data_IF_200352137574
#
_entry.id   IF_200352137574
#
_cell.length_a   1.000
_cell.length_b   1.000
_cell.length_c   1.000
_cell.angle_alpha   90.00
_cell.angle_beta   90.00
_cell.angle_gamma   90.00
#
_symmetry.space_group_name_H-M   'P 1'
#
loop_
_entity.id
_entity.type
_entity.pdbx_description
1 polymer ?
#
# COMPACT_ATOMS: atom_id res chain seq x y z
N UNK A 1 -6.79 -9.81 -6.62
CA UNK A 1 -7.10 -8.60 -6.24
C UNK A 1 -7.88 -7.81 -7.34
N UNK A 2 -6.25 -7.36 -8.38
CA UNK A 2 -6.40 -6.43 -9.73
C UNK A 2 -6.48 -7.13 -10.65
N UNK A 3 -6.98 -8.38 -11.60
CA UNK A 3 -7.03 -8.83 -12.04
C UNK A 3 -6.17 -9.86 -13.02
N UNK A 4 -5.00 -9.26 -12.66
CA UNK A 4 -3.68 -9.66 -12.68
C UNK A 4 -2.97 -11.12 -12.55
N UNK A 5 -3.75 -11.88 -12.17
CA UNK A 5 -3.15 -13.72 -12.02
C UNK A 5 -3.24 -14.07 -13.17
N UNK A 6 -2.10 -15.05 -13.02
CA UNK A 6 -1.12 -15.35 -13.83
C UNK A 6 -0.14 -14.41 -15.18
N UNK A 7 -0.02 -13.53 -14.66
CA UNK A 7 0.63 -12.00 -15.55
C UNK A 7 2.61 -12.29 -14.38
N UNK A 8 3.29 -12.39 -15.65
CA UNK A 8 4.93 -11.98 -14.85
C UNK A 8 5.29 -10.93 -15.09
N UNK A 9 6.70 -10.69 -14.17
CA UNK A 9 7.78 -9.80 -14.62
C UNK A 9 8.22 -10.47 -15.64
N UNK A 10 8.54 -8.86 -16.54
CA UNK A 10 9.66 -8.70 -17.26
C UNK A 10 10.75 -8.10 -17.18
N UNK A 11 11.92 -8.77 -17.65
CA UNK A 11 13.27 -7.39 -17.37
C UNK A 11 13.39 -7.09 -18.60
N UNK A 12 14.08 -5.87 -18.87
CA UNK A 12 13.95 -4.90 -19.91
C UNK A 12 15.66 -4.26 -19.39
N UNK A 13 15.71 -3.20 -19.95
CA UNK A 13 17.22 -2.49 -20.71
C UNK A 13 16.97 -1.38 -19.03
N UNK A 14 15.79 -0.89 -18.77
CA UNK A 14 15.95 -0.48 -17.31
C UNK A 14 15.34 -1.05 -16.21
N UNK A 15 15.58 -2.61 -16.30
CA UNK A 15 15.08 -3.03 -15.24
C UNK A 15 14.10 -3.99 -15.42
N UNK A 16 13.06 -3.71 -14.18
CA UNK A 16 11.87 -4.69 -14.09
C UNK A 16 11.14 -4.13 -14.58
N UNK A 17 10.01 -4.84 -16.12
CA UNK A 17 8.81 -3.94 -16.58
C UNK A 17 7.53 -4.22 -15.22
N UNK A 18 6.50 -3.22 -15.38
CA UNK A 18 5.38 -3.49 -14.11
C UNK A 18 4.60 -3.98 -15.30
N UNK A 19 3.62 -4.44 -14.80
CA UNK A 19 2.58 -5.49 -15.39
C UNK A 19 1.04 -4.23 -15.47
N UNK A 20 1.00 -4.14 -16.22
CA UNK A 20 0.30 -3.00 -16.90
C UNK A 20 -1.39 -3.48 -16.83
N UNK A 21 -2.38 -3.17 -16.26
CA UNK A 21 -3.64 -3.65 -15.82
C UNK A 21 -4.83 -3.49 -17.35
N UNK A 22 -4.70 -2.69 -18.26
CA UNK A 22 -5.04 -2.16 -19.01
C UNK A 22 -4.49 -2.05 -20.48
N UNK A 23 -4.69 -1.43 -21.32
CA UNK A 23 -4.31 -1.53 -23.16
C UNK A 23 -3.38 -0.20 -23.17
N UNK A 24 -3.87 0.97 -22.19
CA UNK A 24 -3.73 2.16 -22.19
C UNK A 24 -2.48 2.16 -21.82
N UNK A 25 -2.14 1.50 -20.78
CA UNK A 25 -0.91 1.18 -19.45
C UNK A 25 -0.99 2.64 -18.69
N UNK A 26 -2.57 3.02 -18.13
CA UNK A 26 -2.72 4.27 -17.51
C UNK A 26 -2.72 3.43 -15.94
N UNK A 27 -2.18 1.93 -15.61
CA UNK A 27 -2.68 1.61 -14.49
C UNK A 27 -1.50 0.89 -14.24
N UNK A 28 -0.45 0.91 -13.68
CA UNK A 28 1.13 0.08 -13.60
C UNK A 28 1.01 -1.08 -12.60
N UNK A 29 1.19 -1.87 -11.90
CA UNK A 29 1.50 -2.72 -10.94
C UNK A 29 2.58 -3.60 -10.67
N UNK A 30 2.98 -3.38 -9.99
CA UNK A 30 4.37 -4.37 -9.07
C UNK A 30 3.95 -5.07 -7.64
N UNK A 31 4.27 -5.99 -7.64
CA UNK A 31 4.27 -7.42 -6.37
C UNK A 31 4.74 -8.32 -6.56
N UNK A 32 4.95 -8.62 -5.03
CA UNK A 32 5.66 -9.82 -4.40
C UNK A 32 4.97 -11.07 -5.18
N UNK A 33 3.57 -11.12 -4.97
CA UNK A 33 3.07 -12.66 -5.91
C UNK A 33 3.45 -12.42 -6.63
N UNK A 34 4.06 -11.73 -8.46
CA UNK A 34 4.51 -12.02 -9.34
C UNK A 34 6.07 -12.83 -9.59
N UNK A 35 6.34 -12.80 -7.78
CA UNK A 35 7.93 -13.49 -8.12
C UNK A 35 7.81 -14.41 -6.96
N UNK A 36 6.42 -15.22 -7.09
CA UNK A 36 6.85 -16.77 -6.60
C UNK A 36 6.44 -17.74 -7.63
N UNK A 37 6.99 -19.13 -7.09
CA UNK A 37 6.25 -19.93 -8.22
C UNK A 37 5.16 -20.56 -8.08
N UNK A 38 4.41 -20.63 -6.95
CA UNK A 38 3.21 -20.61 -6.53
C UNK A 38 2.53 -19.15 -6.07
N UNK A 39 1.26 -19.49 -6.88
CA UNK A 39 0.19 -18.52 -6.18
C UNK A 39 -0.12 -17.84 -4.73
N UNK A 40 0.12 -19.41 -4.20
CA UNK A 40 -0.16 -20.01 -2.62
C UNK A 40 0.74 -20.08 -1.38
N UNK A 41 1.91 -19.60 -2.10
CA UNK A 41 2.98 -19.92 -1.17
C UNK A 41 3.40 -18.80 -0.18
N UNK A 42 3.50 -19.05 0.92
CA UNK A 42 3.39 -17.73 1.69
C UNK A 42 5.09 -17.88 2.28
N UNK A 43 5.19 -15.83 1.91
CA UNK A 43 6.55 -15.52 1.80
C UNK A 43 7.39 -15.10 3.26
N UNK A 44 7.60 -16.27 3.83
CA UNK A 44 8.71 -16.53 4.69
C UNK A 44 9.85 -15.30 4.80
N UNK A 45 10.26 -14.36 4.47
CA UNK A 45 11.90 -13.73 4.08
C UNK A 45 12.13 -12.56 5.64
N UNK A 46 13.09 -12.98 5.32
CA UNK A 46 14.21 -12.68 6.82
C UNK A 46 14.38 -11.07 6.30
N UNK A 47 14.64 -9.96 7.12
CA UNK A 47 14.38 -8.24 6.96
C UNK A 47 15.42 -7.99 5.90
N UNK A 48 16.56 -8.07 5.74
CA UNK A 48 17.66 -7.97 5.24
C UNK A 48 17.48 -8.23 3.73
N UNK A 49 16.08 -8.87 3.19
CA UNK A 49 15.72 -9.78 2.13
C UNK A 49 14.31 -8.88 1.41
N UNK A 50 13.81 -9.03 2.40
CA UNK A 50 12.46 -7.69 2.34
C UNK A 50 12.69 -6.67 2.12
N UNK A 51 13.78 -5.83 2.95
CA UNK A 51 14.21 -4.86 2.62
C UNK A 51 14.78 -4.14 1.56
N UNK A 52 15.72 -5.13 0.82
CA UNK A 52 16.62 -4.82 -0.25
C UNK A 52 15.58 -5.22 -1.48
N UNK A 53 14.37 -5.91 -1.40
CA UNK A 53 13.30 -6.41 -2.52
C UNK A 53 12.38 -4.62 -2.60
N UNK A 54 12.04 -4.32 -1.54
CA UNK A 54 11.39 -3.00 -1.17
C UNK A 54 12.11 -1.59 -2.01
N UNK A 55 13.90 -2.15 -1.90
CA UNK A 55 14.33 -0.83 -2.14
C UNK A 55 14.22 -1.19 -3.75
N UNK A 56 14.41 -2.52 -4.47
CA UNK A 56 14.29 -2.60 -5.96
C UNK A 56 13.09 -2.61 -6.30
N UNK A 57 11.85 -2.47 -5.79
CA UNK A 57 10.50 -1.66 -6.48
C UNK A 57 10.40 -0.51 -6.59
N UNK A 58 11.40 0.29 -5.82
CA UNK A 58 11.47 1.87 -6.05
C UNK A 58 12.48 1.74 -7.23
N UNK A 59 13.50 1.12 -7.08
CA UNK A 59 14.95 1.79 -7.77
C UNK A 59 15.14 1.13 -9.41
N UNK A 60 14.73 -0.51 -9.37
CA UNK A 60 14.70 -0.95 -10.42
C UNK A 60 13.83 -1.52 -11.34
N UNK A 61 12.13 -1.09 -10.71
CA UNK A 61 10.88 -0.79 -12.06
C UNK A 61 10.81 0.10 -12.33
N UNK A 62 10.68 -0.05 -13.68
CA UNK A 62 10.85 1.09 -15.00
C UNK A 62 9.55 1.42 -14.83
N UNK A 63 8.99 2.10 -13.65
CA UNK A 63 7.34 2.90 -13.70
C UNK A 63 7.39 3.72 -14.55
N UNK A 64 8.17 4.39 -15.38
CA UNK A 64 8.03 5.85 -16.40
C UNK A 64 7.68 7.24 -15.60
N UNK A 65 7.12 8.00 -16.46
CA UNK A 65 6.12 9.07 -16.10
C UNK A 65 5.39 8.79 -14.86
N UNK A 66 5.00 9.01 -13.42
CA UNK A 66 3.52 8.75 -13.02
C UNK A 66 3.18 9.76 -12.45
N UNK A 67 1.88 10.58 -12.28
CA UNK A 67 1.30 11.34 -11.61
C UNK A 67 1.06 10.87 -10.11
N UNK A 68 0.87 9.35 -9.96
CA UNK A 68 1.07 8.87 -8.39
C UNK A 68 1.57 7.26 -8.70
N UNK A 69 2.49 6.94 -6.89
CA UNK A 69 2.91 6.03 -7.06
C UNK A 69 1.96 5.08 -5.50
N UNK A 70 0.94 4.19 -5.36
CA UNK A 70 0.74 3.91 -4.01
C UNK A 70 1.30 2.64 -4.28
N UNK A 71 1.66 2.63 -2.58
CA UNK A 71 2.10 1.62 -2.19
C UNK A 71 1.45 1.06 -0.78
N UNK A 72 1.14 -0.70 -0.88
CA UNK A 72 0.41 -1.32 -0.42
C UNK A 72 1.23 -1.93 0.75
N UNK A 73 1.22 -1.78 2.28
CA UNK A 73 2.07 -1.69 3.03
C UNK A 73 1.20 -2.75 4.08
N UNK A 74 1.88 -4.17 4.07
CA UNK A 74 0.78 -4.94 5.35
C UNK A 74 1.02 -3.87 6.73
N UNK A 75 -0.09 -4.39 7.68
CA UNK A 75 -0.72 -4.08 8.75
C UNK A 75 0.19 -3.37 9.79
N UNK A 76 0.63 -2.33 10.92
CA UNK A 76 1.48 -2.02 11.89
C UNK A 76 2.07 -1.32 11.80
N UNK A 77 3.26 -1.58 12.82
CA UNK A 77 4.14 -0.18 12.27
C UNK A 77 5.83 -1.28 12.17
N UNK A 78 5.54 -1.87 10.93
CA UNK A 78 7.25 -2.88 10.71
C UNK A 78 8.12 -2.39 10.03
N UNK A 79 8.97 -3.38 9.66
CA UNK A 79 10.23 -2.75 9.00
C UNK A 79 10.15 -2.38 7.65
N UNK A 80 9.05 -2.71 7.10
CA UNK A 80 8.89 -2.61 5.71
C UNK A 80 8.05 -1.02 5.36
N UNK A 81 7.60 -0.47 6.32
CA UNK A 81 7.40 1.25 6.36
C UNK A 81 8.22 1.65 6.47
N UNK A 82 9.55 1.68 7.36
CA UNK A 82 10.52 2.08 7.16
C UNK A 82 11.40 2.18 6.29
N UNK A 83 11.31 0.88 5.27
CA UNK A 83 12.21 0.60 4.07
C UNK A 83 11.70 1.27 3.06
N UNK A 84 10.25 1.51 2.72
CA UNK A 84 9.53 2.14 2.04
C UNK A 84 9.40 3.57 2.00
N UNK A 85 9.77 4.50 2.98
CA UNK A 85 9.86 5.44 3.33
C UNK A 85 11.63 6.02 2.63
N UNK A 86 12.19 5.18 3.52
CA UNK A 86 13.93 5.28 3.21
C UNK A 86 14.06 5.11 1.77
N UNK A 87 13.44 4.29 1.01
CA UNK A 87 13.36 4.21 -0.49
C UNK A 87 12.58 5.19 -1.05
N UNK A 88 11.68 5.94 -0.58
CA UNK A 88 11.06 6.88 -1.81
C UNK A 88 11.55 8.24 -0.92
N UNK A 89 12.37 8.33 -0.10
CA UNK A 89 12.89 9.82 0.61
C UNK A 89 13.32 10.55 -0.84
N UNK A 90 14.10 9.79 -1.80
CA UNK A 90 14.79 10.92 -2.77
C UNK A 90 13.75 11.55 -3.49
N UNK A 91 12.86 11.01 -3.78
CA UNK A 91 11.54 11.29 -4.60
C UNK A 91 10.47 11.71 -4.13
N UNK A 92 10.76 12.63 -2.65
CA UNK A 92 9.96 13.68 -2.24
C UNK A 92 8.14 13.66 -2.26
N UNK A 93 8.08 12.38 -1.68
CA UNK A 93 6.57 11.36 -1.56
C UNK A 93 5.78 12.77 -1.05
N UNK A 94 4.75 12.97 -1.71
CA UNK A 94 3.63 14.17 -0.82
C UNK A 94 3.05 13.63 0.35
N UNK A 95 3.01 12.22 0.56
CA UNK A 95 2.94 11.79 2.09
C UNK A 95 2.70 10.47 2.03
N UNK A 96 2.09 9.79 3.15
CA UNK A 96 2.07 8.35 2.93
C UNK A 96 0.91 8.05 3.39
N UNK A 97 0.24 6.96 2.61
CA UNK A 97 -1.08 6.96 2.29
C UNK A 97 -0.89 5.79 3.63
N UNK A 98 -1.66 5.89 4.92
CA UNK A 98 -1.72 5.06 5.99
C UNK A 98 -3.33 4.64 6.32
N UNK A 99 -2.92 3.49 6.57
CA UNK A 99 -4.49 2.44 7.12
C UNK A 99 -4.89 2.61 8.59
N UNK A 100 -6.07 2.53 8.77
CA UNK A 100 -6.68 2.02 10.07
C UNK A 100 -6.81 3.43 10.68
N UNK A 101 -8.05 3.41 11.90
CA UNK A 101 -8.90 4.84 12.51
C UNK A 101 -8.67 4.37 14.08
N UNK A 102 -9.02 5.53 15.26
CA UNK A 102 -9.48 6.63 14.89
C UNK A 102 -8.03 7.73 15.87
N UNK A 103 -8.20 8.79 15.45
CA UNK A 103 -8.52 10.03 15.81
C UNK A 103 -8.63 10.79 14.96
N UNK A 104 -9.42 12.36 14.99
CA UNK A 104 -9.85 13.24 13.80
C UNK A 104 -8.33 13.88 13.95
N UNK A 105 -7.78 13.33 12.51
CA UNK A 105 -6.27 14.65 12.47
C UNK A 105 -6.33 15.98 11.43
N UNK A 106 -5.46 17.22 11.72
CA UNK A 106 -5.54 17.77 10.81
C UNK A 106 -5.46 17.68 9.47
N UNK A 107 -6.04 18.35 8.50
CA UNK A 107 -6.32 18.06 7.95
C UNK A 107 -5.63 18.08 6.42
N UNK A 108 -5.37 16.82 5.48
CA UNK A 108 -4.60 16.20 4.39
C UNK A 108 -4.92 15.28 3.11
N UNK A 109 -6.58 14.30 3.77
CA UNK A 109 -7.20 13.27 2.70
C UNK A 109 -7.62 11.67 3.67
N UNK A 110 -7.25 10.80 3.53
CA UNK A 110 -8.27 9.51 3.27
C UNK A 110 -7.23 8.14 4.08
N UNK A 111 -7.97 7.57 4.50
CA UNK A 111 -7.62 5.92 5.06
C UNK A 111 -8.79 4.93 4.47
N UNK A 112 -8.60 3.20 5.81
CA UNK A 112 -9.45 2.30 5.19
C UNK A 112 -9.68 1.75 6.57
N UNK A 113 -10.56 1.07 6.66
CA UNK A 113 -10.87 0.27 8.18
C UNK A 113 -12.39 -0.22 8.63
N UNK A 114 -12.00 -0.92 9.62
CA UNK A 114 -13.79 -1.42 9.95
C UNK A 114 -14.07 -0.80 11.20
N UNK A 115 -15.16 -1.12 11.85
CA UNK A 115 -16.15 -0.13 12.93
C UNK A 115 -15.75 -0.94 14.54
N UNK A 116 -14.76 -2.66 14.04
CA UNK A 116 -14.70 -3.09 15.20
C UNK A 116 -13.90 -2.24 16.21
N UNK A 117 -14.59 -2.29 17.68
CA UNK A 117 -12.93 -1.50 18.69
C UNK A 117 -11.53 -2.08 18.42
N UNK A 118 -11.47 -3.23 18.10
CA UNK A 118 -10.31 -3.44 18.29
C UNK A 118 -9.16 -2.87 16.88
N UNK A 119 -9.70 -2.45 16.33
CA UNK A 119 -8.58 -1.71 15.54
C UNK A 119 -7.93 -0.55 15.59
N UNK A 120 -8.87 0.21 16.57
CA UNK A 120 -8.41 1.86 17.31
C UNK A 120 -7.02 1.66 17.95
N UNK A 121 -6.84 0.52 18.47
CA UNK A 121 -4.95 0.27 18.93
C UNK A 121 -3.93 0.79 17.94
N UNK A 122 -3.73 -0.14 17.02
CA UNK A 122 -3.15 0.04 16.11
C UNK A 122 -2.74 1.33 14.84
N UNK A 123 -4.01 2.23 14.97
CA UNK A 123 -3.64 3.64 14.35
C UNK A 123 -3.31 4.42 15.43
N UNK A 124 -3.10 4.78 16.77
CA UNK A 124 -2.53 5.40 17.34
C UNK A 124 -1.24 5.14 17.00
N UNK A 125 -0.64 3.65 16.93
CA UNK A 125 0.16 3.20 16.52
C UNK A 125 1.06 4.05 15.15
N UNK A 126 0.40 3.75 14.04
CA UNK A 126 0.05 4.34 12.73
C UNK A 126 0.68 5.82 12.52
N UNK A 127 -0.58 6.47 13.59
CA UNK A 127 -0.55 8.28 13.53
C UNK A 127 0.98 8.44 13.74
N UNK A 128 1.03 7.87 14.75
CA UNK A 128 2.24 7.98 16.25
C UNK A 128 3.54 7.87 15.10
N UNK A 129 3.77 6.34 14.12
CA UNK A 129 4.24 5.96 13.39
C UNK A 129 5.17 7.42 12.00
N UNK A 130 3.60 8.19 11.37
CA UNK A 130 3.89 8.68 10.67
C UNK A 130 4.01 10.25 11.06
N UNK A 131 3.78 10.82 12.80
CA UNK A 131 4.37 12.30 13.28
C UNK A 131 6.46 11.86 13.59
N UNK A 132 6.56 10.21 13.84
CA UNK A 132 7.89 9.92 14.03
C UNK A 132 9.08 10.33 12.99
N UNK A 133 8.50 9.77 11.24
CA UNK A 133 8.87 9.61 10.48
C UNK A 133 9.11 10.69 9.32
N UNK A 134 8.38 11.92 10.48
CA UNK A 134 7.95 13.43 9.22
C UNK A 134 6.82 13.03 7.94
N UNK A 135 6.59 11.80 8.07
CA UNK A 135 5.05 11.39 7.01
C UNK A 135 4.32 13.07 7.45
N UNK A 136 3.69 13.34 6.25
CA UNK A 136 2.65 13.98 5.95
C UNK A 136 1.32 12.64 6.52
N UNK A 137 0.19 12.15 7.46
CA UNK A 137 -0.93 12.19 7.51
C UNK A 137 -1.74 12.88 6.73
N UNK A 138 -2.23 12.13 5.50
CA UNK A 138 -3.22 13.14 4.67
C UNK A 138 -4.39 12.43 5.67
N UNK A 139 -5.12 11.54 5.48
CA UNK A 139 -6.27 11.46 6.55
C UNK A 139 -6.58 10.34 7.12
N UNK A 140 -7.94 9.56 7.15
CA UNK A 140 -9.13 10.19 7.00
C UNK A 140 -10.70 9.23 6.34
N UNK A 141 -10.54 7.99 5.49
CA UNK A 141 -11.87 7.25 5.29
C UNK A 141 -12.28 6.09 7.03
N UNK A 142 -13.63 5.87 6.60
CA UNK A 142 -14.15 4.45 7.66
C UNK A 142 -14.16 3.25 6.38
N UNK A 143 -14.08 2.25 6.20
CA UNK A 143 -14.51 0.75 5.14
C UNK A 143 -15.30 -0.13 6.28
N UNK A 144 -15.99 -0.84 5.33
CA UNK A 144 -17.56 -1.56 6.10
C UNK A 144 -17.75 -0.94 7.09
N UNK A 145 -18.30 0.49 6.76
CA UNK A 145 -19.29 1.63 7.82
C UNK A 145 -20.38 1.60 7.54
N UNK A 146 -21.10 0.17 8.28
CA UNK A 146 -22.41 -0.24 8.15
C UNK A 146 -22.71 -1.15 6.37
N UNK A 147 -23.76 -1.73 6.04
CA UNK A 147 -24.24 -2.51 5.31
C UNK A 147 -25.63 -1.58 4.54
N UNK A 148 -25.51 -1.25 3.60
CA UNK A 148 -26.85 -1.28 2.83
C UNK A 148 -27.86 -2.20 2.59
N UNK A 149 -28.86 -2.59 3.04
CA UNK A 149 -28.63 -3.70 1.82
C UNK A 149 -29.73 -3.92 0.51
N UNK A 150 -28.81 -3.96 -0.36
CA UNK A 150 -29.41 -4.08 -1.39
C UNK A 150 -31.07 -4.08 -2.33
N UNK A 151 -31.85 -5.13 -1.20
CA UNK A 151 -32.85 -5.52 -1.18
C UNK A 151 -33.86 -3.97 -0.85
N UNK A 152 -33.47 -3.33 0.05
CA UNK A 152 -34.11 -2.75 0.78
C UNK A 152 -33.47 -1.46 1.27
N UNK A 153 -32.32 -0.64 0.73
CA UNK A 153 -31.59 0.47 0.97
C UNK A 153 -31.82 0.75 2.34
N UNK A 154 -32.30 0.15 3.39
CA UNK A 154 -31.69 0.31 4.87
C UNK A 154 -30.61 0.08 5.35
N UNK A 155 -29.78 1.04 5.91
CA UNK A 155 -28.27 0.64 6.07
C UNK A 155 -28.19 0.51 7.67
N UNK A 156 -27.48 -0.27 8.11
CA UNK A 156 -26.96 -0.84 9.65
C UNK A 156 -26.22 -0.29 9.92
N UNK A 157 -25.55 0.42 10.73
CA UNK A 157 -24.92 1.07 11.36
C UNK A 157 -23.86 -0.05 12.62
#
# INVERSE_FOLDING_TARGET
MLGAQGRAVHQCDRGWAPVFLDREQSISLMSVGFLLEKPDEAVVWRGPKKNALIKQFVSDVAWGELDYLVVDTPPGTSDEHMAAIEALRPYQPLGALVVTTPQVPPPGALVVTTPQAVSVGDVRRELTFCRKTGLRVMGVVENMSGFTCPHCAECTS
#
